data_IF_101320241540
#
_entry.id   IF_101320241540
#
_cell.length_a   1.000
_cell.length_b   1.000
_cell.length_c   1.000
_cell.angle_alpha   90.00
_cell.angle_beta   90.00
_cell.angle_gamma   90.00
#
_symmetry.space_group_name_H-M   'P 1'
#
loop_
_entity.id
_entity.type
_entity.pdbx_description
1 polymer ?
#
# COMPACT_ATOMS: atom_id res chain seq x y z
N UNK A 1 -16.79 -12.05 -5.06
CA UNK A 1 -18.08 -10.84 -5.30
C UNK A 1 -17.33 -10.01 -4.01
N UNK A 2 -17.25 -9.04 -4.59
CA UNK A 2 -16.56 -7.92 -3.53
C UNK A 2 -17.49 -7.46 -2.50
N UNK A 3 -17.22 -7.06 -1.14
CA UNK A 3 -18.55 -7.05 -0.32
C UNK A 3 -18.55 -5.65 -0.31
N UNK A 4 -19.96 -5.16 -0.55
CA UNK A 4 -19.99 -3.54 -0.48
C UNK A 4 -20.52 -3.23 1.18
N UNK A 5 -19.63 -2.15 1.25
CA UNK A 5 -20.07 -1.77 3.38
C UNK A 5 -19.89 -0.71 2.99
N UNK A 6 -20.84 0.26 3.53
CA UNK A 6 -21.42 1.58 3.35
C UNK A 6 -19.83 2.39 3.98
N UNK A 7 -19.47 2.77 3.61
CA UNK A 7 -17.61 3.46 3.89
C UNK A 7 -17.89 4.66 2.95
N UNK A 8 -17.38 6.06 3.40
CA UNK A 8 -16.93 7.13 3.07
C UNK A 8 -15.48 7.11 1.99
N UNK A 9 -14.99 7.68 1.33
CA UNK A 9 -13.50 7.99 1.04
C UNK A 9 -13.10 8.01 2.41
N UNK A 10 -12.53 9.18 3.05
CA UNK A 10 -12.45 9.49 4.37
C UNK A 10 -11.73 8.34 5.18
N UNK A 11 -12.95 7.41 5.42
CA UNK A 11 -13.08 6.59 7.10
C UNK A 11 -12.13 5.07 5.57
N UNK A 12 -11.47 5.17 4.57
CA UNK A 12 -11.20 3.98 3.31
C UNK A 12 -9.84 4.48 3.59
N UNK A 13 -9.82 5.52 3.24
CA UNK A 13 -8.01 6.24 3.38
C UNK A 13 -7.52 6.30 4.41
N UNK A 14 -8.46 6.92 5.77
CA UNK A 14 -7.30 6.54 7.11
C UNK A 14 -7.13 5.15 7.53
N UNK A 15 -8.12 4.48 7.11
CA UNK A 15 -8.16 3.07 7.91
C UNK A 15 -6.61 2.23 6.76
N UNK A 16 -6.79 2.38 5.23
CA UNK A 16 -5.51 1.97 4.82
C UNK A 16 -4.43 2.75 5.01
N UNK A 17 -4.38 4.02 5.86
CA UNK A 17 -3.18 4.59 6.40
C UNK A 17 -2.41 3.44 7.29
N UNK A 18 -3.41 2.99 8.36
CA UNK A 18 -3.30 2.27 9.09
C UNK A 18 -2.54 1.27 9.24
N UNK A 19 -3.17 0.44 7.95
CA UNK A 19 -2.48 -0.71 7.57
C UNK A 19 -0.66 -1.02 6.83
N UNK A 20 -0.58 0.68 6.20
CA UNK A 20 0.63 0.68 6.16
C UNK A 20 1.41 1.22 7.15
N UNK A 21 0.68 1.99 8.53
CA UNK A 21 1.94 2.41 9.60
C UNK A 21 1.90 1.13 11.02
N UNK A 22 0.97 0.02 10.48
CA UNK A 22 1.41 -1.01 11.45
C UNK A 22 2.45 -1.69 10.77
N UNK A 23 2.56 -2.35 9.75
CA UNK A 23 3.08 -2.77 8.76
C UNK A 23 4.95 -1.91 9.17
N UNK A 24 4.57 -0.75 8.94
CA UNK A 24 6.02 -0.33 9.13
C UNK A 24 6.33 -0.18 10.62
N UNK A 25 5.85 -0.54 11.53
CA UNK A 25 5.43 -0.67 13.25
C UNK A 25 6.38 -2.19 13.01
N UNK A 26 5.62 -3.11 12.50
CA UNK A 26 5.97 -4.37 12.66
C UNK A 26 7.48 -4.62 12.19
N UNK A 27 8.54 -3.74 11.61
CA UNK A 27 9.88 -3.86 10.48
C UNK A 27 10.78 -3.40 11.23
N UNK A 28 11.97 -3.58 10.67
CA UNK A 28 12.96 -2.73 10.94
C UNK A 28 12.86 -1.16 11.08
N UNK A 29 13.10 -0.01 12.15
CA UNK A 29 13.08 0.87 12.18
C UNK A 29 13.78 1.85 10.95
N UNK A 30 14.59 1.43 10.43
CA UNK A 30 14.81 2.29 9.62
C UNK A 30 13.80 2.44 7.80
N UNK A 31 12.98 1.32 7.59
CA UNK A 31 12.16 1.50 6.84
C UNK A 31 11.12 2.43 6.78
N UNK A 32 11.02 3.06 5.26
CA UNK A 32 9.13 3.93 5.69
C UNK A 32 9.25 4.04 3.75
N UNK A 33 7.69 4.41 4.15
CA UNK A 33 7.18 4.77 2.99
C UNK A 33 7.41 6.06 1.73
N UNK A 34 7.59 6.20 0.83
CA UNK A 34 7.83 7.31 0.41
C UNK A 34 7.25 7.49 -1.33
N UNK A 35 6.60 8.66 -1.97
CA UNK A 35 6.32 8.55 -3.02
C UNK A 35 6.94 9.25 -4.21
N UNK A 36 8.56 9.33 -3.66
CA UNK A 36 9.69 10.02 -4.41
C UNK A 36 10.56 8.90 -3.98
N UNK A 37 11.52 8.06 -4.46
CA UNK A 37 12.82 7.55 -4.17
C UNK A 37 14.02 8.42 -4.81
N UNK A 38 15.20 8.85 -3.30
CA UNK A 38 15.74 9.37 -3.48
C UNK A 38 16.82 9.32 -4.79
N UNK A 39 16.94 8.14 -5.08
CA UNK A 39 18.27 6.97 -6.16
C UNK A 39 17.07 7.05 -7.44
N UNK A 40 15.93 7.03 -7.27
CA UNK A 40 15.09 7.48 -8.95
C UNK A 40 14.29 8.59 -8.89
N UNK A 41 14.77 9.41 -8.93
CA UNK A 41 14.22 10.82 -8.73
C UNK A 41 12.90 11.01 -9.99
N UNK A 42 12.66 10.19 -11.10
CA UNK A 42 12.57 10.00 -12.50
C UNK A 42 11.11 9.48 -12.04
N UNK A 43 10.96 8.09 -11.47
CA UNK A 43 10.51 7.10 -11.23
C UNK A 43 9.55 7.41 -9.93
N UNK A 44 8.72 8.71 -10.14
CA UNK A 44 7.52 8.87 -9.38
C UNK A 44 6.61 7.85 -9.12
N UNK A 45 6.19 7.91 -8.01
CA UNK A 45 4.94 6.97 -7.98
C UNK A 45 3.55 8.01 -8.05
N UNK A 46 2.42 7.61 -8.28
CA UNK A 46 0.90 8.19 -8.29
C UNK A 46 0.86 8.76 -6.64
N UNK A 47 -0.12 9.85 -6.57
CA UNK A 47 -0.52 10.18 -5.03
C UNK A 47 -1.67 9.65 -4.99
N UNK A 48 -2.15 8.20 -5.15
CA UNK A 48 -3.33 7.58 -5.37
C UNK A 48 -4.13 7.65 -6.33
N UNK A 49 -5.06 6.91 -6.61
CA UNK A 49 -6.15 6.97 -7.53
C UNK A 49 -7.28 6.85 -7.28
N UNK A 50 -8.30 7.15 -8.02
CA UNK A 50 -9.93 6.55 -7.54
C UNK A 50 -10.36 6.09 -8.86
N UNK A 51 -10.80 5.26 -8.61
CA UNK A 51 -11.02 4.04 -9.80
C UNK A 51 -12.85 3.80 -9.37
N UNK A 52 -13.91 3.69 -10.36
CA UNK A 52 -15.25 3.51 -10.64
C UNK A 52 -15.09 1.59 -10.67
N UNK A 53 -15.87 1.32 -9.68
CA UNK A 53 -15.68 -0.29 -10.03
C UNK A 53 -16.41 -0.81 -11.42
N UNK A 54 -17.39 -0.08 -11.81
CA UNK A 54 -17.42 -0.41 -13.10
C UNK A 54 -17.22 0.97 -14.45
N UNK A 55 -16.18 0.12 -15.14
CA UNK A 55 -15.52 0.93 -15.93
C UNK A 55 -16.87 1.15 -17.31
N UNK A 56 -17.67 0.98 -17.36
CA UNK A 56 -18.65 0.52 -17.87
C UNK A 56 -20.25 1.30 -17.41
N UNK A 57 -20.23 1.69 -16.50
CA UNK A 57 -20.97 1.73 -15.30
C UNK A 57 -20.22 2.89 -14.66
N UNK A 58 -19.65 3.72 -14.48
CA UNK A 58 -18.60 4.63 -13.69
C UNK A 58 -19.80 5.75 -12.83
N UNK A 59 -21.11 5.66 -13.20
CA UNK A 59 -22.42 6.48 -12.29
C UNK A 59 -22.93 5.61 -11.42
N UNK A 60 -22.67 3.93 -11.11
CA UNK A 60 -22.84 3.00 -10.28
C UNK A 60 -22.38 3.75 -8.60
N UNK A 61 -21.93 4.75 -8.46
CA UNK A 61 -21.86 5.35 -7.26
C UNK A 61 -20.64 4.94 -6.24
N UNK A 62 -19.58 3.63 -6.87
CA UNK A 62 -18.81 2.99 -6.12
C UNK A 62 -17.41 2.92 -6.63
N UNK A 63 -16.80 3.19 -5.75
CA UNK A 63 -15.23 3.22 -6.24
C UNK A 63 -14.11 2.40 -5.49
N UNK A 64 -12.96 2.25 -5.75
CA UNK A 64 -11.71 1.63 -4.66
C UNK A 64 -10.83 3.03 -5.02
N UNK A 65 -9.52 3.38 -4.04
CA UNK A 65 -8.82 3.65 -4.17
C UNK A 65 -7.48 2.95 -3.81
N UNK A 66 -6.70 3.46 -4.51
CA UNK A 66 -5.30 2.37 -4.94
C UNK A 66 -3.89 3.82 -4.80
N UNK A 67 -2.77 3.31 -4.21
CA UNK A 67 -1.90 4.00 -4.00
C UNK A 67 -1.09 3.14 -3.85
N UNK A 68 0.58 3.66 -4.47
CA UNK A 68 1.68 2.95 -4.55
C UNK A 68 3.08 3.88 -3.72
N UNK A 69 3.65 3.16 -3.00
CA UNK A 69 4.78 3.82 -2.11
C UNK A 69 6.30 3.09 -2.54
N UNK A 70 7.35 3.63 -2.75
CA UNK A 70 8.79 3.10 -2.54
C UNK A 70 8.76 2.85 -0.91
N UNK A 71 9.95 1.77 -1.11
CA UNK A 71 10.19 1.13 0.30
C UNK A 71 11.61 1.71 0.45
N UNK A 72 11.58 2.21 1.21
CA UNK A 72 13.49 3.21 1.33
C UNK A 72 13.60 2.51 2.93
N UNK A 73 15.01 2.81 2.87
CA UNK A 73 15.94 2.06 4.17
C UNK A 73 16.61 0.56 3.20
N UNK A 74 16.03 0.20 1.98
CA UNK A 74 16.61 -1.06 1.25
C UNK A 74 17.44 -0.67 0.11
N UNK A 75 18.49 -1.46 -0.43
CA UNK A 75 19.15 -1.44 -1.35
C UNK A 75 18.84 -3.00 -2.25
N UNK A 76 19.17 -2.54 -3.68
CA UNK A 76 19.00 -3.79 -4.26
C UNK A 76 19.47 -4.72 -3.48
N UNK A 77 21.13 -5.07 -3.28
CA UNK A 77 21.43 -6.31 -2.44
C UNK A 77 20.47 -6.77 -1.19
N UNK A 78 19.75 -5.89 -0.76
CA UNK A 78 18.88 -6.20 0.58
C UNK A 78 17.60 -6.38 0.60
N UNK A 79 16.97 -6.20 -0.86
CA UNK A 79 15.88 -6.09 -1.08
C UNK A 79 14.70 -7.04 -0.93
N UNK A 80 15.53 -8.39 -1.32
CA UNK A 80 14.88 -10.12 -1.01
C UNK A 80 14.41 -10.47 0.51
N UNK A 81 15.47 -10.14 1.08
CA UNK A 81 15.28 -10.29 2.64
C UNK A 81 14.71 -8.84 3.62
N UNK A 82 14.44 -8.14 3.03
CA UNK A 82 13.00 -6.95 3.63
C UNK A 82 11.68 -7.95 2.64
N UNK A 83 11.83 -8.16 1.22
CA UNK A 83 10.61 -8.73 0.89
C UNK A 83 9.97 -10.11 1.88
N UNK A 84 10.65 -10.86 1.81
CA UNK A 84 10.85 -11.61 3.22
C UNK A 84 9.95 -11.34 4.17
N UNK A 85 10.40 -10.40 5.41
CA UNK A 85 10.52 -9.88 6.25
C UNK A 85 9.14 -9.25 6.07
N UNK A 86 8.39 -8.18 5.00
CA UNK A 86 7.31 -7.99 4.94
C UNK A 86 6.28 -8.58 4.93
N UNK A 87 6.15 -9.71 3.71
CA UNK A 87 5.54 -10.77 3.66
C UNK A 87 5.19 -11.63 4.84
N UNK A 88 6.67 -11.98 6.06
CA UNK A 88 6.30 -12.97 6.46
C UNK A 88 5.67 -12.22 8.13
N UNK A 89 5.45 -10.75 7.97
CA UNK A 89 4.65 -10.34 8.93
C UNK A 89 3.32 -10.17 8.69
N UNK A 90 3.09 -10.16 7.27
CA UNK A 90 1.24 -10.52 6.81
C UNK A 90 0.83 -12.00 6.94
N UNK A 91 1.82 -12.81 6.93
CA UNK A 91 1.26 -13.97 7.38
C UNK A 91 1.63 -14.44 8.28
N UNK A 92 2.05 -13.46 9.72
CA UNK A 92 1.85 -14.38 10.97
C UNK A 92 0.73 -13.44 11.30
N UNK A 93 0.27 -12.49 10.72
CA UNK A 93 -1.11 -11.76 10.71
C UNK A 93 -2.55 -12.93 10.13
N UNK A 94 -1.52 -13.47 9.89
CA UNK A 94 -2.57 -14.31 9.14
C UNK A 94 -3.59 -14.03 7.97
N UNK A 95 -2.86 -13.09 7.14
CA UNK A 95 -3.50 -12.18 6.01
C UNK A 95 -3.59 -13.38 5.23
N UNK A 96 -4.20 -13.35 4.11
CA UNK A 96 -4.20 -14.27 2.94
C UNK A 96 -3.33 -14.02 1.89
N UNK A 97 -2.02 -14.64 2.08
CA UNK A 97 -0.75 -14.21 0.78
C UNK A 97 -0.79 -14.56 -0.29
N UNK A 98 -0.50 -14.41 -1.52
CA UNK A 98 -0.31 -14.83 -2.70
C UNK A 98 1.16 -14.25 -2.67
N UNK A 99 1.81 -15.10 -3.84
CA UNK A 99 3.21 -14.98 -4.38
C UNK A 99 2.94 -15.30 -5.89
N UNK A 100 3.41 -14.40 -6.46
CA UNK A 100 3.67 -14.32 -7.88
C UNK A 100 4.65 -14.72 -8.74
N UNK A 101 6.13 -15.51 -7.97
CA UNK A 101 6.61 -16.58 -7.87
C UNK A 101 7.82 -15.72 -8.86
N UNK A 102 8.95 -16.59 -9.32
CA UNK A 102 10.23 -16.34 -9.62
C UNK A 102 10.19 -15.64 -11.05
N UNK A 103 9.25 -14.64 -11.25
CA UNK A 103 9.14 -13.00 -12.13
C UNK A 103 10.39 -12.33 -12.56
N UNK A 104 10.96 -11.83 -13.37
CA UNK A 104 11.47 -10.25 -13.29
C UNK A 104 10.96 -9.26 -12.24
N UNK A 105 9.99 -9.24 -11.74
CA UNK A 105 9.28 -8.64 -11.21
C UNK A 105 8.59 -9.21 -10.19
N UNK A 106 9.06 -9.49 -8.82
CA UNK A 106 8.26 -10.50 -8.08
C UNK A 106 7.20 -9.74 -7.02
N UNK A 107 5.93 -9.93 -6.98
CA UNK A 107 5.09 -9.63 -5.94
C UNK A 107 4.11 -10.27 -5.01
N UNK A 108 4.57 -10.03 -3.39
CA UNK A 108 3.49 -10.61 -2.65
C UNK A 108 2.57 -9.74 -2.55
N UNK A 109 1.44 -10.54 -2.19
CA UNK A 109 -0.22 -9.81 -2.17
C UNK A 109 -0.81 -10.29 -1.05
N UNK A 110 -1.01 -9.67 -0.18
CA UNK A 110 -1.94 -10.09 1.12
C UNK A 110 -3.31 -9.04 1.06
N UNK A 111 -4.48 -9.97 1.51
CA UNK A 111 -5.58 -9.31 1.65
C UNK A 111 -6.31 -9.48 3.10
N UNK A 112 -6.54 -8.64 3.91
CA UNK A 112 -6.69 -7.95 5.54
C UNK A 112 -8.00 -8.34 5.23
N UNK A 113 -8.84 -8.82 6.66
CA UNK A 113 -9.85 -9.63 6.89
C UNK A 113 -11.01 -8.84 7.04
N UNK A 114 -10.80 -6.72 6.98
CA UNK A 114 -11.18 -5.72 6.49
C UNK A 114 -11.72 -5.31 5.03
N UNK A 115 -11.24 -6.39 3.92
CA UNK A 115 -11.15 -6.28 2.51
C UNK A 115 -10.56 -5.60 1.60
N UNK A 116 -9.01 -4.90 2.71
CA UNK A 116 -8.16 -4.11 1.98
C UNK A 116 -7.34 -4.90 1.74
N UNK A 117 -6.42 -4.60 0.23
CA UNK A 117 -5.25 -5.52 -0.29
C UNK A 117 -4.09 -4.69 -0.35
N UNK A 118 -3.05 -5.44 -0.09
CA UNK A 118 -1.58 -4.77 0.23
C UNK A 118 -0.70 -5.78 -0.65
N UNK A 119 0.18 -4.95 -1.75
CA UNK A 119 1.02 -5.56 -2.76
C UNK A 119 2.66 -5.21 -2.86
N UNK A 120 3.56 -6.11 -2.36
CA UNK A 120 4.86 -5.67 -2.37
C UNK A 120 5.54 -6.27 -3.21
N UNK A 121 5.80 -5.27 -3.96
CA UNK A 121 6.63 -5.50 -5.54
C UNK A 121 7.73 -4.75 -5.22
N UNK A 122 9.10 -6.31 -5.59
CA UNK A 122 10.05 -6.30 -6.36
C UNK A 122 10.52 -5.68 -7.48
N UNK A 123 11.30 -4.26 -8.02
CA UNK A 123 11.03 -4.19 -9.26
C UNK A 123 12.36 -4.62 -10.31
N UNK A 124 12.22 -4.56 -11.27
CA UNK A 124 13.30 -4.89 -11.88
C UNK A 124 15.10 -4.61 -11.84
N UNK A 125 14.60 -3.70 -11.13
CA UNK A 125 16.37 -2.28 -10.86
C UNK A 125 16.57 -2.54 -9.20
N UNK A 126 15.81 -3.72 -9.03
CA UNK A 126 16.21 -4.67 -7.20
C UNK A 126 15.64 -3.63 -6.01
N UNK A 127 14.45 -2.53 -6.26
CA UNK A 127 13.65 -1.39 -5.54
C UNK A 127 12.50 -2.17 -5.10
N UNK A 128 12.53 -1.90 -3.96
CA UNK A 128 10.89 -2.51 -3.36
C UNK A 128 9.61 -1.22 -3.06
N UNK A 129 8.50 -1.52 -3.81
CA UNK A 129 7.03 -0.72 -3.23
C UNK A 129 6.22 -0.91 -3.08
N UNK A 130 5.64 -0.42 -2.10
CA UNK A 130 4.45 -1.28 -1.37
C UNK A 130 2.89 -0.46 -1.93
N UNK A 131 2.04 -1.21 -2.34
CA UNK A 131 1.07 -0.81 -3.02
C UNK A 131 0.01 -1.15 -1.96
N UNK A 132 -0.89 -0.25 -1.58
CA UNK A 132 -2.62 -0.64 -0.92
C UNK A 132 -3.70 -0.48 -1.84
N UNK A 133 -4.37 -0.90 -1.91
CA UNK A 133 -6.16 -0.68 -2.49
C UNK A 133 -7.08 -0.34 -1.26
N UNK A 134 -8.08 0.36 -1.34
CA UNK A 134 -9.40 0.06 -0.43
C UNK A 134 -10.27 -0.97 -1.14
N UNK A 135 -11.19 -1.48 -0.12
CA UNK A 135 -12.65 -2.18 -0.21
C UNK A 135 -13.35 -0.91 -0.99
N UNK A 136 -14.29 -1.41 -1.93
CA UNK A 136 -15.12 -0.54 -2.33
C UNK A 136 -15.73 0.85 -1.10
N UNK A 137 -15.64 1.98 -1.51
CA UNK A 137 -16.72 3.04 -0.86
C UNK A 137 -17.62 4.15 -1.69
N UNK A 138 -18.40 4.92 -1.15
CA UNK A 138 -18.93 5.59 -2.19
C UNK A 138 -18.12 6.97 -2.90
N UNK A 139 -18.54 6.84 -3.77
CA UNK A 139 -17.20 7.41 -4.65
C UNK A 139 -17.54 9.14 -4.63
N UNK A 140 -19.21 9.70 -4.57
CA UNK A 140 -19.27 11.26 -3.58
C UNK A 140 -19.18 11.50 -2.22
N UNK A 141 -18.35 10.63 -2.05
CA UNK A 141 -18.04 10.87 -0.35
C UNK A 141 -17.13 11.85 0.30
N UNK A 142 -17.35 12.35 1.03
CA UNK A 142 -16.57 13.39 1.74
C UNK A 142 -14.89 12.55 1.82
N UNK A 143 -13.98 12.76 1.04
CA UNK A 143 -12.24 12.64 0.80
C UNK A 143 -11.66 12.63 1.82
N UNK A 144 -11.52 13.18 2.74
CA UNK A 144 -10.74 13.25 3.82
C UNK A 144 -9.48 14.08 3.75
N UNK A 145 -8.29 13.73 4.39
CA UNK A 145 -6.98 14.40 3.83
C UNK A 145 -6.36 13.93 2.72
N UNK A 146 -5.39 14.53 2.10
CA UNK A 146 -4.62 13.55 1.35
C UNK A 146 -3.80 12.42 1.89
N UNK A 147 -3.70 11.33 1.07
CA UNK A 147 -1.99 10.46 1.65
C UNK A 147 -1.09 11.11 1.56
N UNK A 148 -0.10 10.79 2.74
CA UNK A 148 0.95 11.13 3.13
C UNK A 148 2.04 10.90 1.97
N UNK A 149 3.04 11.96 1.87
CA UNK A 149 4.11 11.54 0.59
C UNK A 149 5.02 10.86 1.07
N UNK A 150 5.20 10.93 2.71
CA UNK A 150 6.06 10.00 3.37
C UNK A 150 5.59 9.24 4.84
N UNK A 151 5.74 8.17 4.88
CA UNK A 151 5.03 7.39 6.32
C UNK A 151 6.17 6.88 6.70
N UNK A 152 6.61 7.23 8.07
CA UNK A 152 8.19 6.49 8.95
C UNK A 152 7.70 6.47 10.07
N UNK A 153 8.11 5.34 10.78
CA UNK A 153 7.96 4.73 12.00
C UNK A 153 9.15 5.39 13.00
N UNK A 154 9.01 6.67 13.51
CA UNK A 154 10.11 7.06 14.80
C UNK A 154 9.65 6.59 15.85
N UNK A 155 10.93 6.91 16.79
CA UNK A 155 10.72 6.88 18.54
C UNK A 155 9.22 5.81 19.25
N UNK A 156 8.54 5.07 18.36
CA UNK A 156 7.25 4.60 18.82
C UNK A 156 5.96 4.94 17.97
N UNK A 157 6.24 6.51 17.44
CA UNK A 157 5.27 6.87 16.67
C UNK A 157 5.81 6.85 15.11
N UNK A 158 4.17 6.94 14.48
CA UNK A 158 4.28 7.34 12.81
C UNK A 158 4.06 8.85 12.88
N UNK A 159 5.00 9.03 11.81
CA UNK A 159 5.67 10.28 11.01
C UNK A 159 5.01 10.48 9.77
N UNK A 160 4.73 11.80 9.58
CA UNK A 160 3.72 11.75 8.32
C UNK A 160 4.43 13.18 7.59
N UNK A 161 4.53 13.37 5.83
CA UNK A 161 4.92 14.71 5.37
C UNK A 161 3.73 14.62 4.25
N UNK A 162 3.53 15.61 4.16
CA UNK A 162 2.90 15.87 3.08
C UNK A 162 3.13 16.61 1.92
#
# INVERSE_FOLDING_TARGET
>A
MRVRTVRTQAEARTQLLRHFTETLRALPPELSLALRHPDLPHAGLHRGVVLSEDLNHPDDGWATFDIRYWVLGTTPDTCDRYFDLVTGVWSEWGWATRDGGAARTHTGRADTPDGYSLALTRSVNGYLSMAGSTPLFLRDSVVGEPMPTRIAWRDGEAVFSL
#
